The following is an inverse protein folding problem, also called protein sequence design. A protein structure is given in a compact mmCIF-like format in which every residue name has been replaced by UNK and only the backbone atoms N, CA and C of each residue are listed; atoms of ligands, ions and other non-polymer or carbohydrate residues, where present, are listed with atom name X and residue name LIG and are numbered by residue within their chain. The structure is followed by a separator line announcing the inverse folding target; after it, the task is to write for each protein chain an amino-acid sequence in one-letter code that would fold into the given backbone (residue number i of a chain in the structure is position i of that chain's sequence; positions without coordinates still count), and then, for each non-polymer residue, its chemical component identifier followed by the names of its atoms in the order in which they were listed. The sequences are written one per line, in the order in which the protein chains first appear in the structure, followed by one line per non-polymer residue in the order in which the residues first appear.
data_IF_658745184222
#
_entry.id   IF_658745184222
#
_cell.length_a   1.000
_cell.length_b   1.000
_cell.length_c   1.000
_cell.angle_alpha   90.00
_cell.angle_beta   90.00
_cell.angle_gamma   90.00
#
_symmetry.space_group_name_H-M   'P 1'
#
loop_
_entity.id
_entity.type
_entity.pdbx_description
1 polymer ?
#
# COMPACT_ATOMS: atom_id res chain seq x y z
N UNK A 1 -45.12 -22.95 -32.66
CA UNK A 1 -45.38 -21.96 -32.37
C UNK A 1 -43.66 -21.75 -31.23
N UNK A 2 -43.49 -20.95 -31.22
CA UNK A 2 -42.35 -20.90 -30.24
C UNK A 2 -43.00 -20.46 -28.66
N UNK A 3 -42.81 -21.34 -27.59
CA UNK A 3 -43.76 -20.97 -26.31
C UNK A 3 -43.00 -19.88 -26.08
N UNK A 4 -44.12 -18.71 -25.43
CA UNK A 4 -43.60 -17.64 -24.82
C UNK A 4 -42.70 -17.79 -24.08
N UNK A 5 -43.01 -19.44 -23.00
CA UNK A 5 -42.10 -19.00 -21.60
C UNK A 5 -40.75 -19.23 -22.28
N UNK A 6 -40.39 -19.79 -23.45
CA UNK A 6 -39.34 -20.44 -24.47
C UNK A 6 -38.35 -18.97 -23.99
N UNK A 7 -38.94 -17.98 -24.84
CA UNK A 7 -38.69 -16.82 -25.17
C UNK A 7 -37.89 -15.86 -24.59
N UNK A 8 -38.88 -15.73 -23.05
CA UNK A 8 -38.42 -15.12 -21.66
C UNK A 8 -37.44 -15.74 -20.85
N UNK A 9 -37.49 -16.87 -21.32
CA UNK A 9 -36.28 -17.52 -20.36
C UNK A 9 -34.73 -17.46 -21.43
N UNK A 10 -34.37 -17.44 -22.48
CA UNK A 10 -33.47 -16.78 -23.11
C UNK A 10 -33.33 -15.43 -22.97
N UNK A 11 -34.53 -14.90 -23.15
CA UNK A 11 -34.66 -13.06 -22.51
C UNK A 11 -33.69 -12.74 -21.26
N UNK A 12 -34.29 -13.55 -20.35
CA UNK A 12 -33.68 -13.43 -18.68
C UNK A 12 -31.92 -13.91 -18.46
N UNK A 13 -31.77 -15.03 -19.61
CA UNK A 13 -30.27 -15.29 -19.14
C UNK A 13 -29.32 -14.13 -19.71
N UNK A 14 -30.00 -13.82 -21.27
CA UNK A 14 -28.94 -12.84 -22.12
C UNK A 14 -28.89 -11.61 -21.29
N UNK A 15 -29.73 -11.20 -20.07
CA UNK A 15 -29.34 -9.89 -19.16
C UNK A 15 -28.80 -10.32 -18.24
N UNK A 16 -29.02 -11.60 -17.27
CA UNK A 16 -27.96 -11.70 -16.63
C UNK A 16 -26.36 -11.74 -17.10
N UNK A 17 -26.29 -12.09 -18.09
CA UNK A 17 -24.97 -12.29 -19.05
C UNK A 17 -24.38 -10.93 -19.59
N UNK A 18 -25.08 -9.91 -19.41
CA UNK A 18 -25.20 -8.82 -19.56
C UNK A 18 -24.67 -7.64 -18.54
N UNK A 19 -25.43 -8.19 -17.52
CA UNK A 19 -25.09 -7.51 -16.30
C UNK A 19 -23.79 -7.87 -15.45
N UNK A 20 -23.02 -9.69 -15.55
CA UNK A 20 -22.82 -9.63 -15.06
C UNK A 20 -21.09 -9.07 -16.24
N UNK A 21 -21.09 -9.50 -17.51
CA UNK A 21 -20.14 -8.79 -18.36
C UNK A 21 -20.20 -7.39 -17.80
N UNK A 22 -21.04 -6.32 -17.57
CA UNK A 22 -21.20 -4.56 -17.96
C UNK A 22 -20.73 -5.03 -15.49
N UNK A 23 -20.90 -5.63 -14.71
CA UNK A 23 -20.08 -5.30 -13.71
C UNK A 23 -18.81 -5.66 -13.67
N UNK A 24 -18.23 -6.74 -14.41
CA UNK A 24 -17.10 -6.98 -14.58
C UNK A 24 -16.10 -6.07 -15.12
N UNK A 25 -16.91 -5.59 -16.38
CA UNK A 25 -15.82 -4.31 -17.04
C UNK A 25 -15.80 -3.16 -16.43
N UNK A 26 -17.04 -2.57 -15.52
CA UNK A 26 -16.92 -1.60 -14.28
C UNK A 26 -15.49 -1.79 -13.51
N UNK A 27 -15.53 -3.72 -12.97
CA UNK A 27 -14.69 -3.34 -12.04
C UNK A 27 -12.97 -3.64 -12.85
N UNK A 28 -12.90 -4.24 -13.85
CA UNK A 28 -12.13 -4.07 -14.64
C UNK A 28 -10.97 -2.23 -15.06
N UNK A 29 -12.15 -1.76 -15.44
CA UNK A 29 -11.86 -0.27 -15.47
C UNK A 29 -11.33 0.62 -14.08
N UNK A 30 -11.48 0.10 -12.77
CA UNK A 30 -11.49 0.54 -11.68
C UNK A 30 -9.58 0.34 -11.47
N UNK A 31 -9.02 -0.94 -12.07
CA UNK A 31 -8.09 -0.98 -11.69
C UNK A 31 -6.79 -0.49 -12.77
N UNK A 32 -7.10 0.26 -13.73
CA UNK A 32 -6.48 0.91 -14.96
C UNK A 32 -6.30 2.20 -14.74
N UNK A 33 -6.97 2.76 -13.70
CA UNK A 33 -6.05 3.85 -12.97
C UNK A 33 -5.18 3.93 -12.35
N UNK A 34 -3.75 4.99 -12.78
CA UNK A 34 -2.64 5.30 -12.22
C UNK A 34 -3.57 5.36 -10.75
N UNK A 35 -2.74 5.01 -9.23
CA UNK A 35 -3.01 4.70 -7.94
C UNK A 35 -1.98 5.40 -7.21
N UNK A 36 -1.90 6.17 -6.29
CA UNK A 36 -1.57 5.85 -4.91
C UNK A 36 -1.90 4.95 -3.80
N UNK A 37 -1.34 4.56 -2.71
CA UNK A 37 -2.04 3.60 -1.86
C UNK A 37 -1.32 3.84 -0.45
N UNK A 38 -2.41 4.12 0.84
CA UNK A 38 -1.83 4.68 1.86
C UNK A 38 -2.09 3.60 2.79
N UNK A 39 -0.95 3.34 3.02
CA UNK A 39 -0.67 1.44 4.10
C UNK A 39 -0.15 2.29 5.65
N UNK A 40 0.02 1.52 6.50
CA UNK A 40 1.14 1.40 8.07
C UNK A 40 -0.26 1.16 8.99
N UNK A 41 0.92 1.25 10.20
CA UNK A 41 -0.44 0.43 11.69
C UNK A 41 -1.10 1.57 11.67
N UNK A 42 -2.39 1.01 12.74
CA UNK A 42 -3.54 1.79 12.89
C UNK A 42 -2.98 3.08 13.84
N UNK A 43 -3.77 3.98 13.76
CA UNK A 43 -3.30 5.39 14.55
C UNK A 43 -2.06 6.57 13.98
N UNK A 44 -1.36 5.96 12.78
CA UNK A 44 -0.07 6.56 12.47
C UNK A 44 -0.50 7.74 11.85
N UNK A 45 -1.72 8.18 11.49
CA UNK A 45 -2.56 8.87 10.63
C UNK A 45 -2.89 8.70 9.40
N UNK A 46 -2.81 7.66 8.87
CA UNK A 46 -3.48 8.13 7.28
C UNK A 46 -4.61 8.13 6.71
N UNK A 47 -5.52 8.10 7.78
CA UNK A 47 -6.97 8.54 7.17
C UNK A 47 -7.14 9.99 7.51
N UNK A 48 -6.24 10.60 8.49
CA UNK A 48 -5.76 11.97 8.24
C UNK A 48 -5.22 12.44 6.83
N UNK A 49 -3.75 11.92 6.49
CA UNK A 49 -3.37 12.29 5.02
C UNK A 49 -4.33 12.10 4.30
N UNK A 50 -5.20 10.91 4.06
CA UNK A 50 -6.03 10.79 3.23
C UNK A 50 -7.27 12.04 2.93
N UNK A 51 -7.63 12.84 4.12
CA UNK A 51 -8.88 13.94 4.29
C UNK A 51 -7.77 15.28 3.77
N UNK A 52 -6.46 15.06 3.82
CA UNK A 52 -5.88 16.78 3.77
C UNK A 52 -5.88 16.74 2.69
N UNK A 53 -5.10 15.59 1.53
CA UNK A 53 -4.87 15.08 0.21
C UNK A 53 -6.31 15.53 -1.00
N UNK A 54 -7.37 14.82 0.00
CA UNK A 54 -8.34 15.20 -1.16
C UNK A 54 -9.32 16.49 -0.57
N UNK A 55 -9.68 16.26 0.49
CA UNK A 55 -10.86 17.39 1.30
C UNK A 55 -10.06 19.08 1.42
N UNK A 56 -8.79 18.90 1.72
CA UNK A 56 -8.03 20.01 2.42
C UNK A 56 -8.73 20.39 3.66
N UNK A 57 -9.73 19.31 4.13
CA UNK A 57 -10.05 19.86 5.57
C UNK A 57 -10.35 18.29 6.47
N UNK A 58 -9.23 18.93 7.68
CA UNK A 58 -8.58 17.09 8.91
C UNK A 58 -10.22 16.77 9.21
N UNK A 59 -10.97 15.55 9.61
CA UNK A 59 -12.08 15.30 10.50
C UNK A 59 -11.68 15.69 11.91
N UNK A 60 -12.57 16.19 12.70
CA UNK A 60 -12.49 16.60 14.03
C UNK A 60 -12.16 15.19 14.83
N UNK A 61 -12.45 14.01 14.29
CA UNK A 61 -11.93 12.77 14.79
C UNK A 61 -11.96 11.62 14.20
N UNK A 62 -10.84 10.92 13.65
CA UNK A 62 -10.71 9.37 13.13
C UNK A 62 -10.68 8.70 14.01
N UNK A 63 -11.90 8.08 13.28
CA UNK A 63 -12.18 6.27 13.94
C UNK A 63 -10.99 5.24 12.70
N UNK A 64 -10.80 4.08 13.66
CA UNK A 64 -10.17 2.96 12.47
C UNK A 64 -11.46 2.61 11.68
N UNK A 65 -10.86 2.61 10.10
CA UNK A 65 -12.19 2.85 9.15
C UNK A 65 -11.89 1.23 9.31
N UNK A 66 -12.97 0.52 8.72
CA UNK A 66 -13.05 -1.08 8.89
C UNK A 66 -13.20 -1.15 6.77
N UNK A 67 -13.59 -0.38 6.42
CA UNK A 67 -13.34 -0.03 4.80
C UNK A 67 -12.31 0.70 4.10
N UNK A 68 -11.58 0.25 3.34
CA UNK A 68 -10.76 0.85 2.49
C UNK A 68 -11.76 2.51 2.17
N UNK A 69 -11.25 3.63 1.70
CA UNK A 69 -11.13 5.11 1.58
C UNK A 69 -10.60 5.23 0.35
N UNK A 70 -11.84 5.32 -1.15
CA UNK A 70 -11.28 5.16 -2.26
C UNK A 70 -11.93 6.53 -2.86
N UNK A 71 -10.79 7.24 -3.11
CA UNK A 71 -11.10 8.47 -4.12
C UNK A 71 -10.48 8.65 -5.58
N UNK A 72 -11.31 8.26 -6.67
CA UNK A 72 -10.78 8.20 -7.70
C UNK A 72 -10.79 9.38 -8.49
N UNK A 73 -11.17 10.86 -8.05
CA UNK A 73 -10.80 12.26 -8.96
C UNK A 73 -9.66 12.98 -7.88
N UNK A 74 -8.38 12.18 -7.49
CA UNK A 74 -7.11 12.40 -6.24
C UNK A 74 -6.40 13.70 -7.48
N UNK A 75 -6.31 14.99 -7.27
CA UNK A 75 -5.41 15.66 -7.43
C UNK A 75 -3.82 16.10 -6.86
N UNK A 76 -2.89 16.11 -6.76
CA UNK A 76 -2.48 16.25 -6.25
C UNK A 76 -2.19 17.84 -6.47
N UNK A 77 -1.82 18.61 -7.85
CA UNK A 77 -1.97 19.47 -8.02
C UNK A 77 -2.65 19.87 -9.39
N UNK A 78 -3.38 21.18 -9.89
CA UNK A 78 -4.18 21.33 -10.74
C UNK A 78 -4.04 21.05 -11.96
N UNK A 79 -2.92 20.99 -12.56
CA UNK A 79 -2.23 20.76 -13.70
C UNK A 79 -1.56 19.45 -13.56
N UNK A 80 -2.24 18.40 -12.71
CA UNK A 80 -1.45 16.86 -13.36
C UNK A 80 -2.77 16.19 -13.20
N UNK A 81 -2.73 15.13 -14.06
CA UNK A 81 -4.22 14.11 -14.06
C UNK A 81 -4.72 13.26 -12.95
N UNK A 82 -5.99 12.91 -13.49
CA UNK A 82 -6.78 12.55 -11.59
C UNK A 82 -6.29 11.22 -11.70
N UNK A 83 -5.54 10.56 -10.53
CA UNK A 83 -5.50 9.71 -10.33
C UNK A 83 -6.62 8.85 -8.97
N UNK A 84 -6.38 7.52 -8.44
CA UNK A 84 -6.61 7.20 -7.30
C UNK A 84 -6.08 7.23 -6.35
N UNK A 85 -6.57 7.12 -5.21
CA UNK A 85 -5.95 7.48 -3.59
C UNK A 85 -6.72 6.72 -3.21
N UNK A 86 -6.16 5.55 -2.09
CA UNK A 86 -6.98 4.88 -1.81
C UNK A 86 -6.05 4.61 0.18
N UNK A 87 -6.95 4.87 1.00
CA UNK A 87 -6.14 4.36 2.37
C UNK A 87 -6.81 3.27 2.83
N UNK A 88 -6.23 2.05 3.05
CA UNK A 88 -6.03 1.12 4.16
C UNK A 88 -6.08 0.84 5.16
N UNK A 89 -7.55 0.66 5.59
CA UNK A 89 -7.22 -0.01 7.66
C UNK A 89 -5.81 -0.47 7.98
N UNK A 90 -5.54 -0.32 9.13
CA UNK A 90 -4.05 -0.34 9.61
C UNK A 90 -4.37 -1.82 10.69
N UNK A 91 -5.57 -2.51 10.88
CA UNK A 91 -5.73 -3.62 11.53
C UNK A 91 -4.94 -5.01 10.45
N UNK A 92 -4.18 -5.96 11.04
CA UNK A 92 -3.65 -6.69 10.68
C UNK A 92 -4.68 -8.03 9.19
N UNK A 93 -5.95 -7.99 10.08
CA UNK A 93 -7.36 -8.80 9.37
C UNK A 93 -7.65 -8.15 8.40
N UNK A 94 -7.48 -6.86 8.47
CA UNK A 94 -8.30 -5.64 7.30
C UNK A 94 -7.43 -5.99 6.32
N UNK A 95 -6.11 -5.46 6.30
CA UNK A 95 -4.63 -5.43 5.50
C UNK A 95 -4.93 -6.81 4.37
N UNK A 96 -5.01 -7.93 5.27
CA UNK A 96 -5.01 -9.28 4.43
C UNK A 96 -6.51 -9.17 3.58
N UNK A 97 -7.36 -8.91 3.75
CA UNK A 97 -8.72 -8.76 3.29
C UNK A 97 -8.55 -7.96 2.03
N UNK A 98 -8.12 -6.72 2.31
CA UNK A 98 -8.41 -5.16 1.06
C UNK A 98 -6.96 -5.15 0.47
N UNK A 99 -5.78 -4.72 1.21
CA UNK A 99 -4.43 -4.82 0.92
C UNK A 99 -3.91 -5.85 0.22
N UNK A 100 -3.87 -6.99 0.81
CA UNK A 100 -2.93 -7.98 -0.04
C UNK A 100 -3.79 -8.66 -1.22
N UNK A 101 -5.23 -8.96 -1.16
CA UNK A 101 -5.69 -9.12 -2.23
C UNK A 101 -6.11 -7.72 -2.90
N UNK A 102 -5.66 -6.36 -3.16
CA UNK A 102 -4.89 -5.50 -4.31
C UNK A 102 -4.01 -5.99 -4.69
N UNK A 103 -2.94 -6.14 -3.82
CA UNK A 103 -1.65 -6.21 -4.07
C UNK A 103 -1.44 -7.72 -5.16
N UNK A 104 -2.10 -8.57 -5.04
CA UNK A 104 -2.24 -9.29 -5.33
C UNK A 104 -2.82 -9.42 -7.16
N UNK A 105 -3.58 -8.52 -6.95
CA UNK A 105 -3.91 -8.33 -8.48
C UNK A 105 -2.62 -7.41 -9.67
N UNK A 106 -2.23 -8.04 -10.93
CA UNK A 106 -0.93 -7.62 -11.15
C UNK A 106 -1.51 -6.21 -12.18
N UNK A 107 -2.70 -6.30 -12.23
CA UNK A 107 -3.04 -4.79 -13.15
C UNK A 107 -3.09 -3.45 -12.30
N UNK A 108 -3.78 -3.72 -11.05
CA UNK A 108 -3.90 -3.02 -9.43
C UNK A 108 -1.68 -2.54 -9.59
N UNK A 109 -1.40 -3.39 -9.32
CA UNK A 109 0.52 -3.71 -8.96
C UNK A 109 1.37 -2.68 -9.87
N UNK A 110 1.00 -2.83 -11.33
CA UNK A 110 1.57 -2.12 -12.85
C UNK A 110 0.77 -0.78 -12.88
N UNK A 111 -0.47 -0.58 -12.42
CA UNK A 111 -0.80 1.07 -12.08
C UNK A 111 -0.62 1.83 -10.90
N UNK A 112 -0.21 1.13 -10.01
CA UNK A 112 0.25 1.76 -8.83
C UNK A 112 1.65 3.03 -9.37
N UNK A 113 1.74 4.23 -8.73
CA UNK A 113 2.72 4.78 -8.93
C UNK A 113 3.20 5.24 -7.74
N UNK A 114 3.15 4.60 -6.25
CA UNK A 114 3.62 4.85 -5.00
C UNK A 114 3.09 4.48 -4.05
N UNK A 115 3.35 3.88 -2.99
CA UNK A 115 2.91 3.34 -1.74
C UNK A 115 3.42 4.51 -0.41
N UNK A 116 2.35 5.14 0.15
CA UNK A 116 2.83 5.88 1.19
C UNK A 116 2.69 5.58 2.46
N UNK A 117 3.70 5.01 2.85
CA UNK A 117 3.39 4.05 4.55
C UNK A 117 4.01 5.10 5.53
N UNK A 118 2.42 4.96 6.19
CA UNK A 118 2.56 5.78 6.88
C UNK A 118 3.40 5.64 8.78
N UNK A 119 3.84 5.91 9.71
CA UNK A 119 4.51 5.38 10.23
C UNK A 119 4.14 6.73 11.59
N UNK A 120 4.06 6.22 12.61
CA UNK A 120 3.88 7.20 14.35
C UNK A 120 5.35 7.48 14.75
N UNK A 121 5.83 8.35 14.28
CA UNK A 121 7.49 8.63 14.61
C UNK A 121 7.29 8.59 16.50
N UNK A 122 6.41 9.13 16.96
CA UNK A 122 6.52 9.28 18.73
C UNK A 122 6.45 7.75 19.29
N UNK A 123 5.45 6.88 18.49
CA UNK A 123 4.71 5.62 19.25
C UNK A 123 5.74 4.38 18.87
N UNK A 124 6.75 4.94 18.30
CA UNK A 124 7.98 3.83 17.27
C UNK A 124 8.68 3.00 18.10
N UNK A 125 8.37 2.10 19.17
CA UNK A 125 8.80 1.27 20.06
C UNK A 125 9.15 0.13 19.12
N UNK A 126 10.03 -0.61 19.89
CA UNK A 126 10.62 -2.39 19.33
C UNK A 126 9.60 -2.59 18.62
N UNK A 127 8.45 -2.79 19.56
CA UNK A 127 7.15 -3.76 19.16
C UNK A 127 6.39 -3.48 18.13
N UNK A 128 6.39 -1.63 17.84
CA UNK A 128 5.75 -1.18 16.82
C UNK A 128 6.82 -1.31 15.63
N UNK A 129 8.23 -1.46 15.84
CA UNK A 129 9.23 -1.76 14.75
C UNK A 129 8.58 -3.12 14.31
N UNK A 130 8.84 -4.22 15.24
CA UNK A 130 8.41 -5.78 14.56
C UNK A 130 7.17 -6.00 13.70
N UNK A 131 6.12 -4.88 14.50
CA UNK A 131 4.65 -4.89 13.34
C UNK A 131 4.99 -4.72 12.01
N UNK A 132 5.93 -3.14 12.24
CA UNK A 132 5.75 -2.46 10.52
C UNK A 132 6.45 -3.52 9.99
N UNK A 133 7.85 -3.82 10.65
CA UNK A 133 8.59 -4.95 9.69
C UNK A 133 8.01 -5.95 9.17
N UNK A 134 7.28 -6.76 9.95
CA UNK A 134 5.85 -7.80 9.39
C UNK A 134 5.46 -7.07 8.29
N UNK A 135 4.83 -6.29 8.58
CA UNK A 135 3.34 -5.59 7.27
C UNK A 135 4.57 -5.40 6.24
N UNK A 136 5.48 -4.42 6.36
CA UNK A 136 6.66 -4.39 5.22
C UNK A 136 6.89 -6.09 4.37
N UNK A 137 7.61 -6.93 5.27
CA UNK A 137 7.44 -7.63 4.68
C UNK A 137 6.99 -8.39 3.86
N UNK A 138 5.80 -8.86 4.34
CA UNK A 138 4.79 -9.19 3.15
C UNK A 138 4.62 -7.97 1.85
N UNK A 139 4.52 -6.74 1.92
CA UNK A 139 4.14 -5.58 0.82
C UNK A 139 5.61 -5.86 -0.05
N UNK A 140 7.00 -5.87 0.32
CA UNK A 140 8.35 -6.28 -0.46
C UNK A 140 8.14 -7.74 -1.47
N UNK A 141 7.46 -8.40 -0.67
CA UNK A 141 7.59 -9.75 -1.36
C UNK A 141 6.83 -9.66 -2.50
N UNK A 142 5.30 -8.79 -2.77
CA UNK A 142 4.72 -8.59 -3.49
C UNK A 142 5.10 -7.38 -4.74
N UNK A 143 5.44 -6.08 -4.14
CA UNK A 143 6.06 -5.36 -4.93
C UNK A 143 7.48 -5.33 -5.70
N UNK A 144 8.08 -6.21 -5.12
CA UNK A 144 9.95 -6.05 -5.48
C UNK A 144 9.98 -7.31 -6.87
N UNK A 145 8.36 -7.99 -6.96
CA UNK A 145 8.13 -8.87 -8.05
C UNK A 145 8.55 -8.31 -9.27
N UNK A 146 7.83 -6.71 -9.45
CA UNK A 146 7.71 -5.82 -10.77
C UNK A 146 9.03 -5.56 -10.92
N UNK A 147 9.49 -5.67 -12.39
CA UNK A 147 10.68 -4.92 -12.93
C UNK A 147 10.64 -3.75 -12.13
N UNK A 148 11.52 -2.84 -11.83
CA UNK A 148 11.26 -2.06 -11.29
C UNK A 148 10.99 -1.19 -9.57
N UNK A 149 10.25 -2.11 -8.98
CA UNK A 149 9.42 -2.41 -8.31
C UNK A 149 8.46 -1.67 -8.14
N UNK A 150 8.29 -1.75 -6.45
CA UNK A 150 7.24 0.10 -6.45
C UNK A 150 7.64 0.80 -5.61
N UNK A 151 7.65 2.04 -5.89
CA UNK A 151 8.41 3.46 -4.91
C UNK A 151 7.63 3.52 -3.73
N UNK A 152 8.70 3.19 -2.67
CA UNK A 152 7.76 4.02 -1.37
C UNK A 152 8.13 4.88 -0.34
N UNK A 153 7.08 6.00 -0.20
CA UNK A 153 7.47 6.81 0.52
C UNK A 153 6.70 6.36 2.38
N UNK A 154 8.32 6.16 3.43
CA UNK A 154 7.91 6.48 4.39
C UNK A 154 7.64 7.85 5.42
N UNK A 155 6.83 7.53 5.10
CA UNK A 155 6.02 8.95 5.74
C UNK A 155 5.92 9.10 7.70
N UNK A 156 7.21 9.76 8.38
CA UNK A 156 7.15 9.82 9.30
C UNK A 156 6.34 10.54 9.97
N UNK A 157 5.28 10.27 10.38
CA UNK A 157 3.97 11.21 11.24
C UNK A 157 4.42 11.80 12.33
N UNK A 158 4.03 12.62 13.15
CA UNK A 158 4.49 13.25 14.37
C UNK A 158 5.76 13.75 14.90
N UNK A 159 6.77 13.86 13.77
CA UNK A 159 8.21 14.34 13.75
C UNK A 159 8.57 14.75 14.43
N UNK A 160 7.79 16.19 14.59
CA UNK A 160 7.95 17.71 15.37
C UNK A 160 7.35 17.75 16.73
N UNK A 161 7.34 16.29 17.25
CA UNK A 161 7.38 15.92 18.68
C UNK A 161 8.41 15.59 19.27
N UNK A 162 8.48 16.42 20.56
CA UNK A 162 9.94 16.02 21.54
C UNK A 162 10.28 14.75 21.47
N UNK A 163 9.00 13.82 21.35
CA UNK A 163 9.44 12.06 21.75
C UNK A 163 9.19 11.07 20.50
N UNK A 164 10.08 12.06 19.15
CA UNK A 164 9.33 11.61 18.13
C UNK A 164 11.31 11.12 17.91
N UNK A 165 11.23 9.59 17.28
CA UNK A 165 12.12 8.88 16.56
C UNK A 165 13.13 9.72 16.02
N UNK A 166 14.15 10.27 15.78
CA UNK A 166 14.70 10.62 14.23
C UNK A 166 14.55 10.13 13.19
N UNK A 167 15.00 10.20 11.65
CA UNK A 167 13.96 9.55 10.29
C UNK A 167 15.28 8.41 10.63
N UNK A 168 16.58 8.78 10.64
CA UNK A 168 17.70 7.72 10.61
C UNK A 168 17.91 6.76 11.35
N UNK A 169 17.48 6.80 12.54
CA UNK A 169 16.93 5.44 13.78
C UNK A 169 16.01 5.01 13.24
N UNK A 170 14.68 4.95 12.80
CA UNK A 170 13.62 4.99 12.37
C UNK A 170 14.11 3.85 10.92
N UNK A 171 14.86 3.78 10.37
CA UNK A 171 15.11 3.59 8.99
C UNK A 171 16.93 2.20 9.58
N UNK A 172 16.97 2.86 10.53
CA UNK A 172 18.67 1.70 11.10
C UNK A 172 17.60 0.59 11.90
N UNK A 173 16.31 0.79 12.48
CA UNK A 173 15.64 0.05 13.28
C UNK A 173 15.28 -0.55 12.07
N UNK A 174 14.41 -0.45 11.35
CA UNK A 174 13.82 -1.55 10.29
C UNK A 174 14.45 -2.32 9.29
N UNK A 175 15.69 -1.71 9.16
CA UNK A 175 16.65 -2.61 8.51
C UNK A 175 17.31 -3.81 9.23
N UNK A 176 17.53 -3.51 10.60
CA UNK A 176 17.94 -4.72 11.13
C UNK A 176 16.83 -5.82 11.28
N UNK A 177 15.38 -4.97 11.72
CA UNK A 177 14.42 -5.89 11.98
C UNK A 177 14.08 -7.08 10.40
N UNK A 178 14.17 -6.04 9.42
CA UNK A 178 13.58 -6.82 8.11
C UNK A 178 15.39 -7.78 8.20
N UNK A 179 16.15 -7.66 8.50
CA UNK A 179 17.29 -8.43 8.13
C UNK A 179 16.93 -9.91 8.90
N UNK A 180 16.40 -9.69 10.28
CA UNK A 180 16.31 -10.93 11.20
C UNK A 180 14.97 -11.52 10.76
N UNK A 181 13.74 -10.78 10.32
CA UNK A 181 12.55 -11.68 9.82
C UNK A 181 13.20 -12.32 8.37
N UNK A 182 14.07 -11.91 7.96
CA UNK A 182 14.89 -12.49 6.58
C UNK A 182 15.77 -14.14 7.02
N UNK A 183 16.40 -13.95 7.73
CA UNK A 183 17.23 -15.02 8.74
C UNK A 183 16.84 -16.40 9.16
N UNK A 184 15.03 -15.66 10.12
CA UNK A 184 14.11 -16.40 9.72
C UNK A 184 13.41 -16.99 8.98
N UNK A 185 12.86 -16.66 7.99
CA UNK A 185 12.27 -17.02 6.91
C UNK A 185 13.16 -18.16 6.05
N UNK A 186 14.41 -17.69 5.84
CA UNK A 186 15.52 -18.28 5.19
C UNK A 186 15.43 -19.50 5.89
N UNK A 187 15.75 -19.75 7.60
CA UNK A 187 16.04 -20.92 8.26
C UNK A 187 14.64 -21.96 8.12
N UNK A 188 13.97 -21.12 8.60
CA UNK A 188 12.35 -21.86 8.35
C UNK A 188 12.23 -22.46 6.93
N UNK A 189 12.68 -22.09 5.48
CA UNK A 189 12.73 -22.65 4.21
C UNK A 189 13.77 -24.13 4.41
N UNK A 190 15.26 -23.69 4.93
CA UNK A 190 16.04 -24.48 4.89
C UNK A 190 15.68 -26.30 5.44
N UNK A 191 14.36 -25.82 6.75
CA UNK A 191 13.98 -27.00 7.18
C UNK A 191 12.70 -27.68 6.72
N UNK A 192 12.73 -27.57 5.61
CA UNK A 192 11.04 -27.46 5.08
C UNK A 192 11.00 -28.16 3.16
N UNK A 193 12.43 -27.27 2.94
CA UNK A 193 12.42 -27.91 1.54
C UNK A 193 13.83 -29.02 1.35
N UNK A 194 13.79 -30.61 1.04
CA UNK A 194 14.61 -31.49 0.42
C UNK A 194 13.53 -31.10 -1.13
N UNK A 195 12.99 -30.29 -1.36
CA UNK A 195 12.61 -30.56 -2.51
C UNK A 195 11.66 -29.05 -3.56
N UNK A 196 12.15 -28.56 -4.52
CA UNK A 196 11.43 -27.96 -4.61
C UNK A 196 12.26 -26.31 -5.26
N UNK A 197 13.17 -26.68 -6.27
CA UNK A 197 14.80 -25.65 -6.39
C UNK A 197 14.07 -23.95 -7.17
N UNK A 198 12.88 -23.41 -7.01
CA UNK A 198 12.80 -22.66 -7.62
C UNK A 198 12.34 -21.32 -7.22
N UNK A 199 12.67 -20.67 -5.61
CA UNK A 199 11.89 -19.43 -5.32
C UNK A 199 13.39 -18.98 -4.88
N UNK A 200 13.65 -17.88 -6.04
CA UNK A 200 14.49 -16.72 -5.75
C UNK A 200 13.81 -15.98 -4.98
N UNK A 201 13.98 -15.99 -3.76
CA UNK A 201 13.28 -15.15 -3.12
C UNK A 201 13.89 -13.60 -2.87
N UNK A 202 13.62 -12.44 -3.03
CA UNK A 202 14.63 -11.27 -3.13
C UNK A 202 15.63 -11.19 -1.94
N UNK A 203 15.00 -12.03 -1.16
CA UNK A 203 15.76 -11.77 0.24
C UNK A 203 16.98 -13.18 0.72
N UNK A 204 17.40 -13.63 -0.82
CA UNK A 204 18.43 -14.49 -0.52
C UNK A 204 19.41 -14.39 -0.42
N UNK A 205 20.60 -12.86 -0.54
CA UNK A 205 21.47 -12.47 -0.36
C UNK A 205 22.50 -13.03 0.74
N UNK A 206 23.75 -13.15 0.85
CA UNK A 206 24.10 -13.16 2.37
C UNK A 206 24.91 -11.85 2.94
N UNK A 207 24.22 -10.97 2.36
CA UNK A 207 24.56 -9.59 2.73
C UNK A 207 23.56 -8.89 3.65
N UNK A 208 24.29 -7.89 4.74
CA UNK A 208 23.09 -7.36 5.53
C UNK A 208 21.84 -7.17 4.43
N UNK A 209 21.08 -6.66 4.94
CA UNK A 209 19.38 -6.19 4.13
C UNK A 209 19.78 -4.27 4.58
N UNK A 210 19.93 -3.91 3.80
CA UNK A 210 19.62 -2.43 3.48
C UNK A 210 18.54 -2.15 2.34
N UNK A 211 17.12 -0.88 2.57
CA UNK A 211 16.70 -0.38 1.42
C UNK A 211 17.30 -0.01 -0.07
N UNK A 212 18.49 0.13 0.13
CA UNK A 212 19.34 0.74 -0.98
C UNK A 212 19.49 -0.97 -2.11
N UNK A 213 19.49 -1.38 -1.88
CA UNK A 213 19.73 -2.54 -2.69
C UNK A 213 18.23 -3.58 -3.33
N UNK A 214 17.02 -2.63 -3.00
CA UNK A 214 15.92 -3.41 -3.43
C UNK A 214 15.88 -2.19 -4.75
N UNK A 215 14.59 -2.57 -5.76
CA UNK A 215 14.67 -1.99 -7.44
C UNK A 215 13.76 -0.81 -6.98
N UNK A 216 12.82 -1.28 -5.99
CA UNK A 216 11.94 0.24 -6.01
C UNK A 216 12.91 1.40 -5.26
N UNK A 217 12.28 2.56 -5.11
CA UNK A 217 12.72 3.82 -4.24
C UNK A 217 12.25 3.98 -3.36
N UNK A 218 13.16 4.12 -1.82
CA UNK A 218 12.86 3.78 -0.48
C UNK A 218 12.80 4.96 0.04
N UNK A 219 11.89 6.12 -0.07
CA UNK A 219 12.44 7.48 0.69
C UNK A 219 11.60 7.72 2.06
N UNK A 220 12.34 8.36 3.03
CA UNK A 220 12.38 8.41 4.52
C UNK A 220 11.96 9.80 4.38
N UNK A 221 10.83 10.61 4.60
CA UNK A 221 10.62 12.00 5.06
C UNK A 221 9.87 12.26 6.13
N UNK A 222 10.30 12.74 7.25
CA UNK A 222 9.58 13.74 8.54
C UNK A 222 8.36 14.81 8.18
N UNK A 223 7.60 14.67 8.70
CA UNK A 223 6.43 15.62 8.57
C UNK A 223 5.20 15.16 10.05
N UNK A 224 4.28 15.96 9.31
CA UNK A 224 3.22 16.17 10.43
C UNK A 224 2.09 16.54 10.21
N UNK A 225 0.96 15.71 9.86
CA UNK A 225 -0.74 16.27 9.23
C UNK A 225 -1.32 16.87 9.85
N UNK A 226 -1.36 16.88 11.21
CA UNK A 226 -2.11 18.20 12.05
C UNK A 226 -1.68 19.25 11.77
N UNK A 227 -0.76 19.71 12.05
CA UNK A 227 0.24 20.90 11.75
C UNK A 227 0.60 21.46 10.27
N UNK A 228 -0.14 20.17 9.19
CA UNK A 228 0.36 20.51 7.74
C UNK A 228 1.57 20.97 7.08
N UNK A 229 2.43 20.63 7.84
CA UNK A 229 3.87 20.26 7.29
C UNK A 229 3.92 18.73 6.71
N UNK A 230 3.36 18.82 5.59
CA UNK A 230 2.99 17.52 4.43
C UNK A 230 3.80 17.64 3.13
N UNK A 231 4.03 19.28 2.99
CA UNK A 231 4.50 19.75 1.81
C UNK A 231 5.84 18.54 1.23
N UNK A 232 6.63 18.16 1.77
CA UNK A 232 8.00 17.10 0.93
C UNK A 232 6.78 16.35 1.27
N UNK A 233 5.68 15.45 1.31
CA UNK A 233 5.34 14.39 1.20
C UNK A 233 4.33 14.62 -0.29
N UNK A 234 3.58 15.83 -0.35
CA UNK A 234 2.94 16.17 -1.33
C UNK A 234 4.19 16.28 -3.09
N UNK A 235 5.37 16.74 -2.82
CA UNK A 235 6.29 16.99 -3.81
C UNK A 235 6.73 15.30 -4.54
N UNK A 236 6.75 14.43 -2.92
CA UNK A 236 7.14 13.23 -3.62
C UNK A 236 5.85 12.56 -4.41
N UNK A 237 4.71 12.38 -4.10
CA UNK A 237 3.38 12.46 -4.54
C UNK A 237 3.59 12.63 -5.81
N UNK A 238 3.50 13.93 -6.36
CA UNK A 238 3.56 14.82 -7.51
C UNK A 238 5.06 14.48 -8.28
N UNK A 239 5.96 14.24 -8.48
CA UNK A 239 6.76 13.68 -8.50
C UNK A 239 6.79 12.33 -9.59
N UNK A 240 6.37 11.50 -8.87
CA UNK A 240 6.02 9.86 -9.20
C UNK A 240 4.85 9.97 -9.54
N UNK A 241 3.86 11.23 -10.00
CA UNK A 241 2.43 11.14 -10.39
C UNK A 241 2.61 11.74 -12.28
N UNK A 242 4.08 12.35 -12.11
CA UNK A 242 4.18 12.42 -13.71
C UNK A 242 5.14 11.05 -14.49
N UNK A 243 5.91 10.54 -13.45
CA UNK A 243 6.53 9.22 -14.08
C UNK A 243 5.80 8.58 -14.65
#
# INVERSE_FOLDING_TARGET
MVDNSFLISIAVAILVILASFLIFHKIQSKHQQHSFLIVGPSGSGKTLLFHRLTNKKLPVHSVTNIEPNDCHSFRIQEHLNEMRLVDYPGHNKLLQLYLYTDLNNPDLLKSCKGLIYMIDSVAFTQEYCELVAQQLFQILNKTETLPNGVDILFACNKNDLFMAKPIFQIKEMLEKELDNLRQINLKNLSAVSEKDNDNDTFFSSDRTFSFDQLEGNFDFIGGNVIKGTTEKWECWIAERAVN
#
